data_IF_023913649624
#
_entry.id   IF_023913649624
#
_cell.length_a   1.000
_cell.length_b   1.000
_cell.length_c   1.000
_cell.angle_alpha   90.00
_cell.angle_beta   90.00
_cell.angle_gamma   90.00
#
_symmetry.space_group_name_H-M   'P 1'
#
loop_
_entity.id
_entity.type
_entity.pdbx_description
1 polymer ?
#
# COMPACT_ATOMS: atom_id res chain seq x y z
N UNK A 1 -34.26 5.97 28.99
CA UNK A 1 -33.03 5.04 28.54
C UNK A 1 -32.10 6.01 28.64
N UNK A 2 -30.88 6.05 29.43
CA UNK A 2 -30.01 6.80 29.44
C UNK A 2 -28.81 6.53 28.34
N UNK A 3 -28.64 7.69 27.04
CA UNK A 3 -27.13 7.71 26.37
C UNK A 3 -26.69 8.00 27.50
N UNK A 4 -25.37 7.04 28.10
CA UNK A 4 -24.19 7.27 28.49
C UNK A 4 -23.30 7.31 26.99
N UNK A 5 -22.18 7.88 27.05
CA UNK A 5 -21.69 7.22 25.58
C UNK A 5 -20.94 5.94 26.12
N UNK A 6 -20.59 4.92 25.83
CA UNK A 6 -19.76 3.86 26.27
C UNK A 6 -18.10 4.70 26.65
N UNK A 7 -18.01 4.32 27.80
CA UNK A 7 -16.59 5.04 27.98
C UNK A 7 -15.50 4.78 27.44
N UNK A 8 -14.72 6.04 27.22
CA UNK A 8 -13.42 5.82 26.15
C UNK A 8 -12.67 4.82 26.64
N UNK A 9 -12.37 3.98 25.64
CA UNK A 9 -10.95 2.72 26.23
C UNK A 9 -9.92 3.39 25.84
N UNK A 10 -9.09 4.09 27.09
CA UNK A 10 -8.27 4.98 26.29
C UNK A 10 -7.05 4.02 26.43
N UNK A 11 -5.94 4.56 25.90
CA UNK A 11 -4.57 3.75 25.55
C UNK A 11 -3.48 4.73 25.17
N UNK A 12 -2.00 4.55 26.29
CA UNK A 12 -0.71 5.50 25.84
C UNK A 12 -0.37 5.69 24.53
N UNK A 13 -0.51 4.55 23.77
CA UNK A 13 -0.14 4.65 22.00
C UNK A 13 -1.77 3.37 21.97
N UNK A 14 -1.80 4.01 20.57
CA UNK A 14 -2.75 3.81 19.81
C UNK A 14 -2.32 3.54 18.19
N UNK A 15 -2.30 2.30 17.75
CA UNK A 15 -1.79 2.22 16.42
C UNK A 15 -2.64 1.66 15.15
N UNK A 16 -2.72 2.17 13.97
CA UNK A 16 -4.28 2.28 13.50
C UNK A 16 -3.69 1.52 12.42
N UNK A 17 -4.10 0.36 11.82
CA UNK A 17 -3.80 -1.03 10.93
C UNK A 17 -2.73 -1.93 10.95
N UNK A 18 -3.47 -2.97 10.49
CA UNK A 18 -2.46 -4.05 11.07
C UNK A 18 -1.83 -5.29 9.69
N UNK A 19 -1.30 -3.82 8.87
CA UNK A 19 -0.37 -4.29 7.80
C UNK A 19 1.07 -4.43 8.25
N UNK A 20 2.07 -4.74 7.63
CA UNK A 20 3.74 -4.68 7.97
C UNK A 20 4.10 -3.30 9.19
N UNK A 21 3.52 -2.54 8.54
CA UNK A 21 4.09 -0.90 9.35
C UNK A 21 3.38 -1.12 11.01
N UNK A 22 2.22 -1.70 10.65
CA UNK A 22 1.96 -1.57 12.62
C UNK A 22 1.94 -2.53 13.32
N UNK A 23 1.92 -4.06 12.38
CA UNK A 23 2.67 -4.94 13.51
C UNK A 23 3.91 -4.81 13.77
N UNK A 24 4.88 -4.20 12.85
CA UNK A 24 6.48 -3.86 13.24
C UNK A 24 6.47 -2.69 14.53
N UNK A 25 5.99 -1.88 14.26
CA UNK A 25 5.63 -0.83 15.22
C UNK A 25 4.81 -1.36 16.48
N UNK A 26 3.91 -2.11 16.79
CA UNK A 26 3.47 -3.03 17.98
C UNK A 26 4.66 -3.74 18.98
N UNK A 27 5.03 -4.48 17.79
CA UNK A 27 6.07 -5.39 18.60
C UNK A 27 6.94 -4.18 18.81
N UNK A 28 7.45 -3.32 18.68
CA UNK A 28 8.51 -2.33 19.09
C UNK A 28 8.25 -1.33 19.88
N UNK A 29 6.94 -0.76 20.20
CA UNK A 29 6.19 -0.39 21.06
C UNK A 29 5.89 -1.05 22.45
N UNK A 30 5.69 -1.98 22.54
CA UNK A 30 5.84 -3.61 23.48
C UNK A 30 6.61 -3.65 24.19
N UNK A 31 8.12 -3.78 23.26
CA UNK A 31 9.03 -3.50 23.97
C UNK A 31 9.48 -2.56 25.00
N UNK A 32 9.12 -1.65 24.47
CA UNK A 32 9.17 0.07 25.04
C UNK A 32 8.29 -0.04 26.00
N UNK A 33 7.77 -1.17 26.25
CA UNK A 33 6.52 -1.21 27.80
C UNK A 33 5.75 -0.14 27.40
N UNK A 34 4.95 0.70 26.40
CA UNK A 34 4.12 1.06 25.97
C UNK A 34 2.90 0.94 26.25
N UNK A 35 2.56 -0.56 26.43
CA UNK A 35 1.53 -1.31 26.16
C UNK A 35 0.33 -1.11 25.06
N UNK A 36 0.98 -1.24 23.83
CA UNK A 36 0.37 -0.65 22.75
C UNK A 36 -0.99 -1.63 22.55
N UNK A 37 -1.96 -0.59 21.71
CA UNK A 37 -3.24 -0.98 21.34
C UNK A 37 -3.22 -1.05 19.60
N UNK A 38 -3.52 -2.03 19.09
CA UNK A 38 -3.34 -2.40 17.69
C UNK A 38 -5.07 -1.89 16.93
N UNK A 39 -5.64 -1.16 16.50
CA UNK A 39 -6.71 -1.21 15.75
C UNK A 39 -6.41 -1.74 14.12
N UNK A 40 -7.24 -3.24 14.03
CA UNK A 40 -6.81 -3.96 12.78
C UNK A 40 -7.59 -3.10 11.45
N UNK A 41 -8.42 -2.14 11.39
CA UNK A 41 -9.60 -2.30 10.11
C UNK A 41 -10.15 -3.31 9.79
N UNK A 42 -10.70 -2.99 8.91
CA UNK A 42 -11.24 -4.45 7.76
C UNK A 42 -10.54 -5.26 7.39
N UNK A 43 -9.44 -4.98 6.88
CA UNK A 43 -8.55 -6.03 6.08
C UNK A 43 -7.30 -6.47 7.13
N UNK A 44 -7.69 -6.72 8.17
CA UNK A 44 -6.83 -7.56 8.78
C UNK A 44 -5.48 -7.97 7.95
N UNK A 45 -4.49 -7.79 8.64
CA UNK A 45 -2.64 -8.29 7.72
C UNK A 45 -2.89 -7.52 6.66
N UNK A 46 -3.71 -6.53 6.02
CA UNK A 46 -3.49 -5.40 4.85
C UNK A 46 -3.04 -5.92 3.77
N UNK A 47 -2.56 -5.26 2.89
CA UNK A 47 -2.42 -6.12 1.60
C UNK A 47 -1.86 -7.05 0.81
N UNK A 48 -1.09 -8.12 1.77
CA UNK A 48 -0.38 -8.74 1.80
C UNK A 48 -1.47 -10.23 1.86
N UNK A 49 -2.73 -9.94 2.40
CA UNK A 49 -3.47 -11.06 2.56
C UNK A 49 -4.28 -11.02 1.04
N UNK A 50 -3.87 -10.05 0.22
CA UNK A 50 -4.27 -10.47 -0.84
C UNK A 50 -3.11 -11.22 -2.28
N UNK A 51 -1.86 -10.98 -1.55
CA UNK A 51 -0.90 -11.66 -2.64
C UNK A 51 -0.61 -12.77 -1.94
N UNK A 52 -0.28 -13.78 -3.37
CA UNK A 52 0.49 -15.15 -2.98
C UNK A 52 1.47 -15.79 -2.45
N UNK A 53 2.51 -15.48 -3.22
CA UNK A 53 3.70 -15.42 -2.69
C UNK A 53 4.77 -14.09 -2.84
N UNK A 54 5.82 -14.33 -1.37
CA UNK A 54 6.15 -13.39 -0.96
C UNK A 54 7.78 -13.58 -1.30
N UNK A 55 8.55 -13.43 -2.20
CA UNK A 55 10.14 -13.74 -2.50
C UNK A 55 11.01 -12.68 -2.03
N UNK A 56 10.38 -11.42 -1.83
CA UNK A 56 11.49 -9.86 -1.35
C UNK A 56 11.36 -9.65 0.21
N UNK A 57 10.70 -10.65 0.67
CA UNK A 57 11.02 -10.30 2.25
C UNK A 57 12.57 -11.23 2.49
N UNK A 58 13.67 -10.73 3.62
CA UNK A 58 14.66 -11.17 3.50
C UNK A 58 14.25 -11.88 5.27
N UNK A 59 15.22 -13.07 5.17
CA UNK A 59 15.35 -14.28 6.01
C UNK A 59 14.02 -15.40 5.71
N UNK A 60 13.32 -15.18 4.65
CA UNK A 60 12.78 -16.24 4.28
C UNK A 60 13.08 -16.45 2.58
N UNK A 61 13.60 -17.61 2.27
CA UNK A 61 14.02 -17.73 1.24
C UNK A 61 13.21 -18.27 0.32
N UNK A 62 12.09 -19.17 0.80
CA UNK A 62 11.53 -20.27 -0.31
C UNK A 62 10.13 -20.15 0.54
N UNK A 63 8.72 -19.73 -0.96
CA UNK A 63 7.84 -20.12 -0.65
C UNK A 63 6.84 -19.55 0.67
N UNK A 64 7.80 -18.48 1.04
CA UNK A 64 6.99 -17.51 2.19
C UNK A 64 5.75 -16.91 1.32
N UNK A 65 4.41 -17.33 1.90
CA UNK A 65 3.27 -16.75 1.51
C UNK A 65 2.74 -15.57 2.04
N UNK A 66 2.22 -14.71 1.30
CA UNK A 66 1.63 -12.67 2.02
C UNK A 66 0.81 -13.32 3.65
N UNK A 67 0.03 -14.28 3.33
CA UNK A 67 -0.58 -14.60 4.49
C UNK A 67 -0.07 -14.89 5.95
N UNK A 68 0.73 -15.68 5.72
CA UNK A 68 1.36 -16.64 6.76
C UNK A 68 2.93 -15.78 7.07
N UNK A 69 2.78 -14.95 6.23
CA UNK A 69 3.87 -13.56 6.89
C UNK A 69 3.11 -12.62 8.17
N UNK A 70 2.18 -12.37 7.92
CA UNK A 70 1.08 -11.72 8.27
C UNK A 70 0.40 -12.10 9.58
N UNK A 71 -0.04 -13.78 9.67
CA UNK A 71 -0.20 -14.26 10.72
C UNK A 71 1.31 -14.23 11.47
N UNK A 72 2.56 -14.83 10.87
CA UNK A 72 3.63 -14.23 12.04
C UNK A 72 3.93 -13.39 12.26
N UNK A 73 3.36 -12.29 12.05
CA UNK A 73 3.43 -10.99 12.51
C UNK A 73 2.47 -10.24 13.74
N UNK A 74 1.04 -11.07 13.63
CA UNK A 74 0.58 -10.73 14.61
C UNK A 74 0.60 -11.30 15.77
N UNK A 75 0.92 -12.72 15.38
CA UNK A 75 1.85 -13.79 16.71
C UNK A 75 2.67 -13.13 17.34
N UNK A 76 3.77 -11.93 16.34
CA UNK A 76 4.72 -11.58 16.88
C UNK A 76 4.55 -10.70 18.08
N UNK A 77 3.63 -9.65 17.83
CA UNK A 77 2.59 -8.73 18.28
C UNK A 77 2.25 -9.03 19.44
N UNK A 78 1.24 -10.25 19.44
CA UNK A 78 0.92 -10.75 20.55
C UNK A 78 1.19 -11.16 21.01
N UNK A 79 2.58 -12.17 21.39
CA UNK A 79 3.55 -12.67 22.14
C UNK A 79 4.24 -11.72 23.60
N UNK A 80 4.43 -10.08 22.94
CA UNK A 80 4.53 -9.01 23.86
C UNK A 80 3.18 -8.22 24.33
N UNK A 81 2.36 -9.05 24.52
CA UNK A 81 1.20 -8.60 25.29
C UNK A 81 0.55 -6.84 24.40
N UNK A 82 0.81 -7.21 22.59
CA UNK A 82 0.17 -5.76 22.19
C UNK A 82 -1.46 -6.22 22.39
N UNK A 83 -2.78 -5.66 22.43
CA UNK A 83 -3.74 -5.23 22.64
C UNK A 83 -4.33 -5.39 20.78
N UNK A 84 -4.63 -5.86 20.51
CA UNK A 84 -5.69 -6.17 19.36
C UNK A 84 -7.24 -6.50 19.57
N UNK A 85 -7.28 -4.76 18.29
CA UNK A 85 -8.92 -4.65 18.56
C UNK A 85 -9.47 -4.54 17.42
N UNK A 86 -10.07 -5.52 16.67
CA UNK A 86 -11.07 -5.68 15.37
C UNK A 86 -12.18 -4.46 15.78
N UNK A 87 -12.04 -3.72 14.94
CA UNK A 87 -12.69 -2.53 14.81
C UNK A 87 -12.19 -1.58 13.44
N UNK A 88 -12.68 -0.64 12.91
CA UNK A 88 -13.06 0.06 11.87
C UNK A 88 -12.87 1.80 12.12
N UNK A 89 -12.29 2.18 12.38
CA UNK A 89 -11.81 3.89 12.46
C UNK A 89 -12.88 4.58 11.34
N UNK A 90 -13.77 4.90 11.27
CA UNK A 90 -14.04 6.10 10.90
C UNK A 90 -14.43 7.66 10.88
N UNK A 91 -13.78 8.12 12.14
CA UNK A 91 -13.45 9.12 12.46
C UNK A 91 -12.44 9.38 13.24
N UNK A 92 -11.48 10.65 13.02
CA UNK A 92 -10.94 10.95 14.56
C UNK A 92 -10.93 12.59 14.44
N UNK A 93 -10.53 13.30 15.51
CA UNK A 93 -10.02 14.37 16.32
C UNK A 93 -8.75 14.54 16.54
N UNK A 94 -8.14 15.21 16.51
CA UNK A 94 -6.73 15.59 16.25
C UNK A 94 -6.24 16.68 17.32
N UNK A 95 -7.60 17.49 17.58
CA UNK A 95 -7.00 18.67 17.54
C UNK A 95 -7.37 19.06 19.52
N UNK A 96 -7.00 18.14 19.70
CA UNK A 96 -7.18 18.15 21.25
C UNK A 96 -6.65 16.80 22.16
N UNK A 97 -5.71 16.49 23.08
CA UNK A 97 -4.89 15.90 23.53
C UNK A 97 -6.03 15.56 24.95
N UNK A 98 -6.04 13.77 25.33
CA UNK A 98 -6.03 12.72 24.83
C UNK A 98 -6.97 12.97 23.38
N UNK A 99 -6.02 12.62 21.83
CA UNK A 99 -6.61 12.38 20.75
C UNK A 99 -8.05 11.44 21.01
N UNK A 100 -8.98 11.45 19.69
CA UNK A 100 -10.26 11.17 20.47
C UNK A 100 -10.20 9.91 18.36
N UNK A 101 -10.76 9.33 18.53
CA UNK A 101 -11.18 8.09 17.89
C UNK A 101 -12.12 7.73 17.85
N UNK A 102 -13.29 7.59 16.53
CA UNK A 102 -14.54 6.49 16.61
C UNK A 102 -14.32 5.56 15.71
N UNK A 103 -14.13 4.39 16.44
CA UNK A 103 -14.78 3.27 15.60
C UNK A 103 -16.09 2.58 15.29
N UNK A 104 -16.53 1.84 14.68
CA UNK A 104 -17.71 0.88 14.31
C UNK A 104 -18.22 0.63 15.81
N UNK A 105 -16.91 -0.23 16.39
CA UNK A 105 -17.46 -0.70 17.71
C UNK A 105 -16.82 -0.27 19.26
N UNK A 106 -16.72 1.04 19.15
CA UNK A 106 -16.28 1.90 20.26
C UNK A 106 -15.63 3.29 20.29
N UNK A 107 -15.28 4.04 21.32
CA UNK A 107 -14.81 5.23 21.24
C UNK A 107 -13.49 4.72 21.59
N UNK A 108 -12.45 5.50 21.10
CA UNK A 108 -10.64 5.70 21.82
C UNK A 108 -10.31 6.84 21.79
N UNK A 109 -9.32 6.14 22.80
CA UNK A 109 -8.55 8.05 23.38
C UNK A 109 -7.18 7.58 23.35
N UNK A 110 -6.21 8.33 23.11
CA UNK A 110 -4.82 8.28 22.96
C UNK A 110 -3.82 9.29 23.27
N UNK A 111 -2.39 9.06 23.76
CA UNK A 111 -1.84 10.50 24.18
C UNK A 111 -0.50 10.25 22.88
N UNK A 112 -0.34 9.14 22.33
CA UNK A 112 0.24 9.43 21.05
C UNK A 112 -0.20 8.19 20.23
N UNK A 113 -0.23 8.67 18.88
CA UNK A 113 -0.92 7.93 17.91
C UNK A 113 -0.02 7.93 16.52
N UNK A 114 -0.19 6.20 16.15
CA UNK A 114 0.62 5.71 14.55
C UNK A 114 -0.41 5.43 13.86
N UNK A 115 -0.52 6.06 12.91
CA UNK A 115 -1.34 6.02 11.31
C UNK A 115 -0.38 5.00 10.52
N UNK A 116 -0.62 3.59 10.07
CA UNK A 116 -0.58 2.76 9.73
C UNK A 116 -1.42 1.92 8.90
N UNK A 117 -2.05 3.06 8.33
CA UNK A 117 -3.74 2.51 7.53
C UNK A 117 -3.46 2.19 6.52
N UNK A 118 -2.37 2.59 5.33
CA UNK A 118 -1.52 1.72 4.06
C UNK A 118 -2.31 2.17 3.20
N UNK A 119 -2.58 2.01 1.81
CA UNK A 119 -3.08 2.45 1.00
C UNK A 119 -3.76 1.01 0.12
N UNK A 120 -4.51 1.42 -0.68
CA UNK A 120 -5.54 0.57 -1.72
C UNK A 120 -4.76 0.97 -3.11
N UNK A 121 -4.54 0.04 -4.15
CA UNK A 121 -4.41 -0.11 -5.56
C UNK A 121 -5.86 -0.15 -6.38
N UNK A 122 -5.66 1.17 -6.78
CA UNK A 122 -7.04 0.94 -7.90
C UNK A 122 -6.95 0.42 -8.61
N UNK A 123 -7.72 -0.49 -9.35
CA UNK A 123 -7.94 -1.13 -10.11
C UNK A 123 -8.92 -1.14 -11.19
N UNK A 124 -9.33 -1.01 -12.65
CA UNK A 124 -10.20 -1.04 -13.58
C UNK A 124 -11.95 -1.47 -13.29
N UNK A 125 -11.55 -1.99 -12.25
CA UNK A 125 -13.09 -2.58 -11.32
C UNK A 125 -13.94 -3.35 -12.49
N UNK A 126 -13.64 -3.96 -13.37
CA UNK A 126 -14.03 -5.02 -14.53
C UNK A 126 -13.85 -6.74 -13.82
N UNK A 127 -14.85 -7.18 -13.96
CA UNK A 127 -15.04 -8.49 -13.54
C UNK A 127 -13.93 -9.40 -13.79
N UNK A 128 -13.90 -9.76 -15.30
CA UNK A 128 -12.30 -10.34 -15.28
C UNK A 128 -11.15 -10.02 -14.93
N UNK A 129 -11.24 -8.76 -14.68
CA UNK A 129 -10.02 -8.49 -13.92
C UNK A 129 -9.51 -8.80 -12.14
N UNK A 130 -10.64 -8.95 -11.62
CA UNK A 130 -10.57 -9.18 -9.98
C UNK A 130 -10.31 -11.01 -10.27
N UNK A 131 -11.41 -12.05 -11.21
CA UNK A 131 -11.31 -12.84 -11.24
C UNK A 131 -9.95 -13.56 -11.49
N UNK A 132 -9.01 -12.83 -11.74
CA UNK A 132 -7.51 -12.67 -12.20
C UNK A 132 -6.57 -12.03 -11.48
N UNK A 133 -6.93 -11.34 -10.13
CA UNK A 133 -6.02 -11.13 -9.23
C UNK A 133 -5.23 -12.28 -8.69
N UNK A 134 -4.14 -12.01 -8.41
CA UNK A 134 -3.46 -13.21 -8.13
C UNK A 134 -2.85 -14.40 -8.86
N UNK A 135 -3.53 -14.32 -9.93
CA UNK A 135 -3.07 -15.10 -10.76
C UNK A 135 -3.28 -14.32 -12.49
N UNK A 136 -2.35 -13.63 -12.49
CA UNK A 136 -1.69 -12.62 -13.49
C UNK A 136 -2.22 -11.62 -13.60
N UNK A 137 -2.81 -11.22 -13.10
CA UNK A 137 -3.80 -9.84 -12.36
C UNK A 137 -2.45 -9.18 -11.20
N UNK A 138 -1.69 -7.92 -11.24
CA UNK A 138 -0.83 -7.61 -9.85
C UNK A 138 -1.32 -5.96 -10.30
N UNK A 139 -1.25 -5.33 -8.26
CA UNK A 139 -0.91 -3.86 -8.90
C UNK A 139 0.25 -3.60 -8.51
N UNK A 140 1.78 -4.13 -8.56
CA UNK A 140 2.72 -3.80 -7.99
C UNK A 140 3.73 -4.72 -8.84
N UNK A 141 4.45 -4.33 -9.83
CA UNK A 141 5.76 -4.79 -10.68
C UNK A 141 6.72 -5.05 -9.90
N UNK A 142 6.93 -4.30 -8.79
CA UNK A 142 8.37 -4.89 -7.68
C UNK A 142 7.90 -5.71 -7.34
N UNK A 143 6.82 -6.43 -6.68
CA UNK A 143 6.69 -7.41 -6.13
C UNK A 143 6.30 -8.99 -7.00
N UNK A 144 5.54 -8.87 -8.09
CA UNK A 144 5.68 -9.89 -8.51
C UNK A 144 6.45 -10.14 -10.44
N UNK A 145 6.80 -8.99 -10.70
CA UNK A 145 7.51 -8.39 -12.19
C UNK A 145 9.12 -9.91 -11.94
N UNK A 146 9.60 -10.59 -10.80
CA UNK A 146 10.17 -11.61 -11.15
C UNK A 146 9.42 -12.81 -11.33
N UNK A 147 8.22 -13.15 -11.32
CA UNK A 147 8.00 -14.48 -12.21
C UNK A 147 7.63 -14.17 -13.58
N UNK A 148 7.61 -13.23 -14.69
CA UNK A 148 7.78 -12.93 -15.92
C UNK A 148 9.09 -12.82 -16.58
N UNK A 149 9.69 -13.22 -15.72
CA UNK A 149 10.96 -12.72 -16.66
C UNK A 149 11.05 -13.91 -17.87
N UNK A 150 11.43 -13.68 -18.99
CA UNK A 150 11.18 -13.77 -20.14
C UNK A 150 10.04 -13.74 -21.03
N UNK A 151 9.11 -13.56 -20.10
CA UNK A 151 7.53 -13.14 -20.56
C UNK A 151 7.33 -12.09 -21.09
N UNK A 152 5.98 -11.88 -22.01
CA UNK A 152 5.65 -11.01 -22.42
C UNK A 152 4.57 -10.41 -21.50
N UNK A 153 4.54 -8.81 -20.82
CA UNK A 153 3.77 -8.46 -19.85
C UNK A 153 2.88 -7.20 -20.60
N UNK A 154 1.93 -6.92 -19.82
CA UNK A 154 1.05 -5.44 -20.04
C UNK A 154 1.15 -4.92 -18.88
N UNK A 155 1.05 -3.54 -18.92
CA UNK A 155 0.81 -2.58 -18.19
C UNK A 155 -0.17 -0.96 -18.41
N UNK A 156 -0.91 -0.97 -17.24
CA UNK A 156 -1.69 -0.17 -17.64
C UNK A 156 -1.94 0.68 -16.86
N UNK A 157 -1.80 2.07 -17.43
CA UNK A 157 -1.73 3.84 -16.96
C UNK A 157 -0.73 4.44 -18.02
N UNK A 158 -0.41 5.96 -17.40
CA UNK A 158 -0.06 6.96 -17.67
C UNK A 158 1.01 8.16 -17.19
N UNK A 159 1.07 8.04 -15.77
CA UNK A 159 1.70 8.47 -14.89
C UNK A 159 2.91 7.83 -14.42
N UNK A 160 3.73 8.47 -13.20
CA UNK A 160 5.02 7.79 -13.07
C UNK A 160 4.71 6.54 -12.82
N UNK A 161 3.76 6.35 -11.89
CA UNK A 161 4.10 4.70 -11.89
C UNK A 161 3.85 4.11 -12.45
N UNK A 162 3.15 3.75 -13.76
CA UNK A 162 3.10 3.21 -15.14
C UNK A 162 4.34 2.80 -16.07
N UNK A 163 4.85 4.24 -15.55
CA UNK A 163 5.81 4.25 -16.84
C UNK A 163 7.43 3.72 -16.08
N UNK A 164 7.50 4.13 -14.36
CA UNK A 164 8.52 3.30 -13.41
C UNK A 164 8.32 1.59 -13.87
N UNK A 165 6.71 1.31 -13.53
CA UNK A 165 6.81 -0.16 -13.29
C UNK A 165 6.95 -0.85 -14.84
N UNK A 166 6.90 -0.36 -15.66
CA UNK A 166 7.03 -0.28 -17.67
C UNK A 166 8.66 -0.52 -17.41
N UNK A 167 9.22 0.69 -16.79
CA UNK A 167 10.78 0.38 -17.28
C UNK A 167 11.34 -0.46 -16.22
N UNK A 168 10.90 -1.07 -14.82
CA UNK A 168 11.63 -1.96 -13.94
C UNK A 168 11.11 -2.88 -14.89
N UNK A 169 9.62 -3.96 -15.35
CA UNK A 169 9.37 -4.81 -16.08
C UNK A 169 10.48 -4.99 -17.36
N UNK A 170 10.82 -4.03 -18.15
CA UNK A 170 11.51 -4.18 -19.21
C UNK A 170 13.13 -4.91 -19.04
N UNK A 171 13.60 -4.72 -17.98
CA UNK A 171 14.81 -5.70 -17.35
C UNK A 171 14.72 -7.22 -17.14
N UNK A 172 13.39 -7.72 -16.99
CA UNK A 172 12.95 -8.79 -16.46
C UNK A 172 12.01 -9.44 -17.56
N UNK A 173 11.42 -8.96 -17.93
CA UNK A 173 10.04 -9.51 -19.04
C UNK A 173 10.78 -9.88 -20.65
N UNK A 174 10.04 -10.38 -21.35
CA UNK A 174 10.67 -10.54 -22.82
C UNK A 174 10.37 -9.66 -23.38
N UNK A 175 8.87 -8.87 -23.39
CA UNK A 175 8.46 -7.88 -23.55
C UNK A 175 7.01 -6.94 -22.83
N UNK A 176 7.10 -5.46 -22.97
CA UNK A 176 6.25 -4.80 -22.08
C UNK A 176 5.59 -4.45 -23.20
N UNK A 177 3.73 -4.16 -22.88
CA UNK A 177 3.21 -3.55 -23.45
C UNK A 177 2.49 -2.46 -22.42
N UNK A 178 2.60 -1.08 -22.84
CA UNK A 178 2.14 -0.35 -22.09
C UNK A 178 0.96 0.24 -22.36
N UNK A 179 -0.19 -0.24 -22.11
CA UNK A 179 -1.71 0.54 -22.74
C UNK A 179 -2.11 1.82 -21.69
N UNK A 180 -2.44 2.81 -22.76
CA UNK A 180 -2.70 4.02 -22.12
C UNK A 180 -3.92 4.30 -23.62
N UNK A 181 -5.06 5.01 -22.14
CA UNK A 181 -5.83 5.36 -23.10
C UNK A 181 -6.05 6.40 -23.49
N UNK A 182 -5.17 7.44 -23.57
CA UNK A 182 -4.75 8.70 -24.37
C UNK A 182 -3.31 8.78 -25.32
N UNK A 183 -3.19 9.70 -26.12
CA UNK A 183 -1.83 9.93 -27.08
C UNK A 183 -0.79 10.27 -26.24
N UNK A 184 -1.02 10.45 -25.29
CA UNK A 184 0.43 10.81 -23.86
C UNK A 184 0.15 10.90 -22.80
N UNK A 185 1.71 10.59 -22.18
CA UNK A 185 1.53 10.60 -20.74
C UNK A 185 2.26 11.56 -19.80
N UNK A 186 1.28 11.48 -18.27
CA UNK A 186 1.42 12.61 -17.75
C UNK A 186 2.76 12.33 -16.70
N UNK A 187 3.58 11.33 -17.30
CA UNK A 187 5.04 11.25 -15.93
C UNK A 187 5.76 12.51 -16.45
N UNK A 188 6.59 12.17 -15.64
CA UNK A 188 7.66 13.03 -15.93
C UNK A 188 8.39 13.09 -17.18
N UNK A 189 9.01 14.37 -17.62
CA UNK A 189 9.39 14.62 -19.17
C UNK A 189 10.98 13.57 -19.28
N UNK A 190 11.96 13.56 -17.73
CA UNK A 190 12.87 12.60 -17.99
C UNK A 190 12.61 11.01 -18.47
N UNK A 191 11.34 10.65 -17.54
CA UNK A 191 11.06 9.33 -17.36
C UNK A 191 10.17 8.99 -18.57
N UNK A 192 9.98 9.64 -19.23
CA UNK A 192 9.28 9.70 -20.39
C UNK A 192 10.28 9.16 -21.66
N UNK A 193 11.26 10.12 -21.34
CA UNK A 193 12.46 10.22 -22.29
C UNK A 193 13.07 8.54 -22.39
N UNK A 194 13.18 8.41 -21.18
CA UNK A 194 13.87 6.65 -20.61
C UNK A 194 12.64 5.74 -21.09
N UNK A 195 11.84 5.36 -21.24
CA UNK A 195 10.71 4.80 -21.51
C UNK A 195 10.26 4.87 -22.98
N UNK A 196 11.22 6.17 -24.01
CA UNK A 196 10.73 6.17 -25.12
C UNK A 196 12.25 5.66 -25.92
N UNK A 197 13.17 5.86 -24.98
CA UNK A 197 14.62 4.79 -25.51
C UNK A 197 14.28 3.38 -25.82
N UNK A 198 13.81 2.89 -24.21
CA UNK A 198 13.08 1.23 -24.34
C UNK A 198 12.21 0.97 -25.53
N UNK A 199 11.45 2.08 -25.75
CA UNK A 199 10.35 1.76 -27.12
C UNK A 199 10.85 1.64 -28.45
N UNK A 200 12.13 2.59 -28.50
CA UNK A 200 13.08 2.20 -29.91
C UNK A 200 13.67 0.91 -29.95
N UNK A 201 13.88 0.60 -29.22
CA UNK A 201 14.71 -0.70 -28.58
C UNK A 201 13.82 -1.62 -28.97
N UNK A 202 12.51 -1.56 -28.88
CA UNK A 202 11.34 -3.00 -29.56
C UNK A 202 11.05 -3.00 -27.60
N UNK A 203 11.98 -2.98 -26.75
CA UNK A 203 11.60 -3.94 -25.52
C UNK A 203 10.11 -2.93 -24.50
N UNK A 204 9.58 -2.62 -25.06
CA UNK A 204 8.73 -1.41 -24.65
C UNK A 204 7.59 -1.21 -25.92
N UNK A 205 6.93 -1.62 -26.35
CA UNK A 205 5.55 -1.12 -26.68
C UNK A 205 4.55 -0.63 -26.35
N UNK A 206 4.01 0.76 -26.99
CA UNK A 206 3.44 1.47 -26.80
C UNK A 206 2.10 1.70 -27.43
N UNK A 207 1.23 1.52 -26.52
CA UNK A 207 -0.54 1.32 -27.02
C UNK A 207 -1.30 2.27 -26.25
N UNK A 208 -1.23 3.24 -27.79
CA UNK A 208 -1.83 4.72 -27.08
C UNK A 208 -3.36 4.68 -27.42
N UNK A 209 -4.00 5.60 -26.81
CA UNK A 209 -5.79 5.41 -27.27
C UNK A 209 -6.49 4.03 -26.37
N UNK A 210 -6.30 3.30 -26.31
CA UNK A 210 -6.76 2.19 -25.39
C UNK A 210 -6.74 1.75 -24.15
N UNK A 211 -7.84 1.38 -23.79
CA UNK A 211 -8.41 0.77 -22.55
C UNK A 211 -8.86 -0.77 -22.76
N UNK A 212 -7.94 -1.70 -21.21
CA UNK A 212 -8.55 -2.76 -21.08
C UNK A 212 -9.81 -2.87 -20.74
N UNK A 213 -10.64 -3.77 -22.04
CA UNK A 213 -11.93 -4.18 -21.73
C UNK A 213 -12.29 -5.35 -21.20
N UNK A 214 -10.93 -6.34 -21.27
CA UNK A 214 -11.48 -7.80 -20.70
C UNK A 214 -9.56 -8.39 -20.27
N UNK A 215 -9.95 -9.22 -19.60
CA UNK A 215 -8.84 -9.55 -18.92
C UNK A 215 -9.00 -11.30 -19.37
N UNK A 216 -7.82 -11.96 -20.67
CA UNK A 216 -8.08 -13.20 -20.88
C UNK A 216 -7.41 -14.24 -20.21
N UNK A 217 -7.90 -15.36 -19.97
CA UNK A 217 -7.25 -16.80 -19.38
C UNK A 217 -8.19 -17.99 -19.50
N UNK A 218 -7.30 -18.84 -18.46
CA UNK A 218 -7.81 -19.94 -18.46
C UNK A 218 -7.95 -20.74 -16.96
N UNK A 219 -8.28 -21.23 -16.44
CA UNK A 219 -8.69 -21.92 -15.15
C UNK A 219 -7.28 -21.39 -14.41
N UNK A 220 -6.07 -21.52 -14.62
CA UNK A 220 -5.03 -21.20 -14.00
C UNK A 220 -4.53 -19.99 -13.96
N UNK A 221 -4.18 -19.19 -15.04
CA UNK A 221 -3.84 -18.40 -14.89
C UNK A 221 -4.00 -17.03 -16.40
N UNK A 222 -4.14 -16.04 -16.34
CA UNK A 222 -3.75 -14.81 -17.49
C UNK A 222 -3.21 -15.39 -18.51
N UNK A 223 -3.60 -15.23 -19.79
CA UNK A 223 -3.40 -15.47 -21.26
C UNK A 223 -3.23 -14.48 -22.16
N UNK A 224 -4.01 -13.63 -22.07
CA UNK A 224 -3.94 -11.86 -22.74
C UNK A 224 -4.43 -11.02 -22.37
N UNK A 225 -4.73 -9.89 -22.71
CA UNK A 225 -5.82 -8.78 -22.55
C UNK A 225 -6.39 -8.37 -23.50
N UNK A 226 -7.92 -8.24 -23.43
CA UNK A 226 -8.56 -7.46 -24.39
C UNK A 226 -8.27 -5.81 -24.74
N UNK A 227 -7.99 -5.18 -25.49
CA UNK A 227 -8.24 -3.91 -25.60
C UNK A 227 -9.45 -3.32 -26.37
N UNK A 228 -9.64 -2.60 -26.10
CA UNK A 228 -11.03 -1.19 -27.12
C UNK A 228 -10.13 0.04 -27.50
N UNK A 229 -10.15 0.24 -28.88
CA UNK A 229 -9.38 2.09 -28.57
C UNK A 229 -10.54 2.76 -28.13
N UNK A 230 -10.59 3.77 -27.40
CA UNK A 230 -11.10 5.00 -27.08
C UNK A 230 -11.21 6.16 -28.25
N UNK A 231 -10.85 5.40 -29.57
CA UNK A 231 -11.61 6.89 -30.88
C UNK A 231 -12.71 5.92 -31.61
N UNK A 232 -12.38 4.68 -31.98
CA UNK A 232 -13.20 4.26 -32.96
C UNK A 232 -14.29 2.66 -32.29
N UNK A 233 -13.89 2.24 -30.74
CA UNK A 233 -14.71 1.40 -30.27
C UNK A 233 -14.04 -0.09 -31.16
N UNK A 234 -13.35 0.18 -31.72
CA UNK A 234 -12.25 -1.13 -32.39
C UNK A 234 -11.84 -2.00 -31.21
N UNK A 235 -11.65 -3.39 -30.97
CA UNK A 235 -10.90 -4.09 -30.20
C UNK A 235 -10.21 -5.24 -30.54
N UNK A 236 -8.81 -5.57 -29.84
CA UNK A 236 -7.86 -6.70 -30.29
C UNK A 236 -7.48 -6.87 -29.24
N UNK A 237 -7.21 -8.32 -29.37
CA UNK A 237 -6.41 -9.13 -28.27
C UNK A 237 -4.72 -8.69 -28.56
N UNK A 238 -4.22 -8.80 -26.99
CA UNK A 238 -2.70 -8.96 -26.99
C UNK A 238 -2.50 -10.17 -26.05
N UNK A 239 -1.60 -11.00 -26.43
CA UNK A 239 -1.15 -12.37 -25.70
C UNK A 239 0.23 -12.10 -24.78
N UNK A 240 -0.57 -12.47 -23.55
CA UNK A 240 0.91 -11.81 -22.28
C UNK A 240 0.05 -12.42 -20.97
N UNK A 241 1.23 -12.71 -20.67
CA UNK A 241 1.18 -13.57 -19.30
C UNK A 241 1.14 -12.96 -17.67
N UNK A 242 1.15 -11.54 -18.34
CA UNK A 242 0.78 -11.08 -16.66
C UNK A 242 0.23 -9.72 -17.43
N UNK A 243 -0.69 -8.79 -16.43
CA UNK A 243 -1.26 -7.49 -16.49
C UNK A 243 -0.60 -6.72 -15.38
N UNK A 244 -0.02 -5.61 -15.13
CA UNK A 244 0.48 -5.24 -14.05
C UNK A 244 -0.80 -3.39 -13.96
N UNK A 245 -1.41 -3.37 -13.11
CA UNK A 245 -2.44 -2.38 -13.03
C UNK A 245 -1.87 -0.94 -12.14
N UNK A 246 -1.49 -0.06 -13.06
CA UNK A 246 -0.55 0.87 -12.52
C UNK A 246 -1.18 2.54 -12.90
N UNK A 247 -2.50 2.01 -12.51
CA UNK A 247 -3.57 3.24 -12.55
C UNK A 247 -3.68 4.30 -11.04
N UNK A 248 -2.58 4.21 -10.27
CA UNK A 248 -1.87 4.97 -9.22
C UNK A 248 -2.97 4.14 -7.83
N UNK A 249 -2.82 4.57 -6.33
CA UNK A 249 -2.84 4.33 -5.44
C UNK A 249 -3.97 5.14 -4.48
N UNK A 250 -4.83 4.36 -3.61
CA UNK A 250 -5.43 5.67 -2.75
C UNK A 250 -4.73 5.80 -1.48
N UNK A 251 -4.02 6.43 -0.67
CA UNK A 251 -3.73 5.84 0.81
C UNK A 251 -5.07 5.94 1.80
N UNK A 252 -4.83 5.70 2.72
CA UNK A 252 -6.29 5.32 3.21
C UNK A 252 -6.10 6.58 4.44
N UNK A 253 -6.70 8.11 3.94
CA UNK A 253 -6.19 9.08 4.62
C UNK A 253 -7.36 9.67 4.70
N UNK A 254 -8.75 9.55 4.28
CA UNK A 254 -9.97 10.60 3.66
C UNK A 254 -10.05 10.83 5.38
N UNK A 255 -10.03 9.87 6.31
CA UNK A 255 -10.66 10.75 7.91
C UNK A 255 -9.63 11.34 8.67
N UNK A 256 -8.33 12.12 7.98
CA UNK A 256 -7.35 13.20 8.71
C UNK A 256 -6.93 14.30 7.29
N UNK A 257 -8.53 14.15 6.57
CA UNK A 257 -8.40 15.21 5.80
C UNK A 257 -8.00 16.62 6.19
N UNK A 258 -7.84 17.66 6.11
CA UNK A 258 -7.93 19.07 6.83
C UNK A 258 -7.12 18.67 8.35
N UNK A 259 -6.78 17.99 8.97
CA UNK A 259 -6.12 18.11 10.16
C UNK A 259 -4.39 17.39 10.48
N UNK A 260 -4.19 16.64 8.81
CA UNK A 260 -2.76 16.61 8.83
C UNK A 260 -2.21 17.03 6.96
N UNK A 261 -1.10 17.45 7.45
CA UNK A 261 -0.34 17.83 5.98
C UNK A 261 -0.48 16.40 5.56
N UNK A 262 -1.29 16.98 4.37
CA UNK A 262 -0.97 16.00 3.30
C UNK A 262 -0.43 16.39 1.62
N UNK A 263 0.17 15.12 0.72
CA UNK A 263 0.60 15.24 -0.49
C UNK A 263 0.19 14.21 -1.70
N UNK A 264 -0.38 14.23 -2.38
CA UNK A 264 -1.56 13.75 -3.45
C UNK A 264 -2.32 12.34 -2.72
N UNK A 265 -2.96 13.12 -1.08
CA UNK A 265 -3.49 12.36 -0.51
C UNK A 265 -2.53 11.53 0.25
N UNK A 266 -1.43 11.27 0.52
CA UNK A 266 -0.30 10.33 0.95
C UNK A 266 -0.22 11.59 2.25
N UNK A 267 -0.02 11.16 4.07
CA UNK A 267 0.49 11.79 4.91
C UNK A 267 1.70 12.38 4.88
N UNK A 268 2.40 13.50 4.97
CA UNK A 268 3.67 13.98 5.45
C UNK A 268 4.00 14.32 6.40
N UNK A 269 5.37 13.44 6.63
CA UNK A 269 6.14 13.06 7.24
C UNK A 269 7.56 14.13 7.59
N UNK A 270 7.73 14.26 8.77
CA UNK A 270 9.69 14.99 8.77
C UNK A 270 10.28 14.50 7.82
N UNK A 271 10.53 13.11 7.31
CA UNK A 271 11.83 12.92 6.88
C UNK A 271 13.11 12.83 7.34
N UNK A 272 14.19 12.77 6.72
CA UNK A 272 15.47 12.85 6.79
C UNK A 272 16.60 12.27 8.04
N UNK A 273 17.74 12.68 8.46
CA UNK A 273 18.48 12.21 9.31
C UNK A 273 18.41 12.33 10.72
N UNK A 274 18.00 13.68 11.46
CA UNK A 274 17.71 14.12 12.27
C UNK A 274 17.24 13.64 13.53
N UNK A 275 16.68 12.17 13.34
CA UNK A 275 15.46 11.73 14.20
C UNK A 275 13.65 11.97 13.92
N UNK A 276 12.80 11.56 14.81
CA UNK A 276 11.72 12.18 15.00
C UNK A 276 11.16 12.11 13.66
N UNK A 277 11.48 11.32 12.45
CA UNK A 277 11.41 11.60 10.98
C UNK A 277 9.57 10.78 10.60
N UNK A 278 9.45 9.97 11.23
CA UNK A 278 7.85 9.47 11.10
C UNK A 278 6.49 10.68 11.76
N UNK A 279 6.96 11.91 12.19
CA UNK A 279 6.13 12.83 12.71
C UNK A 279 5.72 13.63 11.63
N UNK A 280 4.25 13.12 12.10
CA UNK A 280 3.26 14.17 11.10
C UNK A 280 3.56 15.92 11.61
N UNK A 281 2.28 16.67 10.37
CA UNK A 281 2.21 18.02 10.99
C UNK A 281 1.42 18.14 12.45
N UNK A 282 0.52 16.96 13.51
CA UNK A 282 0.56 17.28 14.42
C UNK A 282 1.55 16.60 15.77
N UNK A 283 2.10 17.43 16.39
CA UNK A 283 3.01 16.70 17.00
C UNK A 283 2.31 15.21 17.69
N UNK A 284 2.99 14.12 18.40
CA UNK A 284 2.70 13.25 18.96
C UNK A 284 1.38 12.03 17.85
N UNK A 285 1.15 12.38 16.40
CA UNK A 285 0.90 11.68 15.61
C UNK A 285 2.05 11.48 14.56
N UNK A 286 2.38 10.22 14.14
CA UNK A 286 3.09 9.43 13.48
C UNK A 286 2.47 8.78 12.04
N UNK A 287 3.64 8.60 11.16
CA UNK A 287 2.84 8.21 10.16
C UNK A 287 3.55 6.95 9.43
N UNK A 288 3.07 5.60 9.14
CA UNK A 288 4.26 4.94 8.85
C UNK A 288 4.09 3.86 7.75
N UNK A 289 4.67 3.54 6.98
CA UNK A 289 4.37 2.53 5.76
C UNK A 289 3.42 3.53 4.44
N UNK A 290 2.72 2.42 3.46
CA UNK A 290 2.06 3.35 2.21
C UNK A 290 1.47 4.33 2.39
N UNK A 291 1.03 4.71 3.85
CA UNK A 291 0.14 5.70 4.04
C UNK A 291 0.70 7.10 4.20
N UNK A 292 2.50 7.19 3.65
CA UNK A 292 3.32 8.37 4.09
C UNK A 292 4.14 7.79 3.11
N UNK A 293 4.19 6.68 2.57
CA UNK A 293 5.12 6.42 1.25
C UNK A 293 4.79 6.40 -0.19
N UNK A 294 5.06 7.22 -1.15
CA UNK A 294 4.07 6.99 -2.31
C UNK A 294 5.08 6.65 -3.05
N UNK A 295 6.54 5.99 -2.98
CA UNK A 295 7.11 5.40 -3.84
C UNK A 295 7.92 4.06 -3.64
N UNK A 296 7.99 3.35 -2.90
CA UNK A 296 8.79 2.17 -2.22
C UNK A 296 7.47 1.36 -1.97
N UNK A 297 7.27 0.99 -1.21
CA UNK A 297 5.29 0.70 -1.15
C UNK A 297 5.53 -0.77 -1.00
N UNK A 298 6.93 -1.58 -0.23
CA UNK A 298 7.45 -2.60 -0.08
C UNK A 298 6.97 -2.90 1.55
N UNK A 299 6.80 -4.60 1.66
CA UNK A 299 6.38 -4.96 2.91
C UNK A 299 7.39 -4.53 3.99
N UNK A 300 8.92 -4.92 3.34
CA UNK A 300 10.48 -4.61 4.47
C UNK A 300 10.44 -2.92 4.43
N UNK A 301 9.95 -2.13 3.68
CA UNK A 301 10.00 -0.63 4.22
C UNK A 301 8.98 -0.29 4.98
N UNK A 302 7.85 -0.50 4.73
CA UNK A 302 7.00 -0.71 5.80
C UNK A 302 7.44 -1.15 7.34
N UNK A 303 7.94 -2.15 7.26
CA UNK A 303 8.35 -2.44 8.66
C UNK A 303 9.39 -2.12 9.21
N UNK A 304 10.25 -1.09 8.14
CA UNK A 304 11.65 -0.55 8.31
C UNK A 304 10.27 0.95 9.33
N UNK A 305 9.71 1.40 8.77
CA UNK A 305 8.69 2.89 9.23
C UNK A 305 8.21 2.48 10.51
N UNK A 306 7.50 1.21 10.46
CA UNK A 306 6.87 0.84 11.56
C UNK A 306 7.96 0.86 12.80
N UNK A 307 8.65 0.48 12.73
CA UNK A 307 9.92 0.07 13.65
C UNK A 307 10.55 2.14 13.85
N UNK A 308 10.48 2.99 13.11
CA UNK A 308 10.73 4.23 13.51
C UNK A 308 10.07 5.06 14.22
N UNK A 309 8.70 4.51 13.38
CA UNK A 309 7.25 5.69 14.38
C UNK A 309 7.31 5.01 15.81
N UNK A 310 7.33 3.84 16.18
CA UNK A 310 7.36 2.94 17.92
C UNK A 310 8.05 4.25 18.46
N UNK A 311 9.47 4.28 17.70
CA UNK A 311 10.90 4.61 18.65
C UNK A 311 10.75 6.07 18.34
N UNK A 312 9.87 6.86 17.81
CA UNK A 312 9.42 8.31 17.39
C UNK A 312 8.50 8.31 18.63
N UNK A 313 7.26 7.80 18.77
CA UNK A 313 6.02 7.68 20.03
C UNK A 313 6.54 7.36 20.95
N UNK A 314 7.74 6.66 21.01
CA UNK A 314 8.28 5.86 23.04
C UNK A 314 8.71 7.30 22.98
N UNK A 315 10.07 8.20 22.20
CA UNK A 315 10.47 9.54 22.90
C UNK A 315 9.68 10.45 23.15
N UNK A 316 9.11 10.85 22.51
CA UNK A 316 7.78 11.54 22.65
C UNK A 316 6.82 11.51 23.86
N UNK A 317 6.31 10.35 23.89
CA UNK A 317 5.35 9.81 25.61
C UNK A 317 6.31 9.69 26.51
N UNK A 318 7.76 9.90 26.46
CA UNK A 318 8.46 9.95 27.83
C UNK A 318 9.17 11.21 28.15
N UNK A 319 9.22 12.36 26.93
CA UNK A 319 9.00 13.33 27.57
C UNK A 319 7.84 13.98 28.57
N UNK A 320 6.84 13.65 28.20
CA UNK A 320 5.72 14.02 28.58
C UNK A 320 5.19 13.73 30.37
N UNK A 321 5.94 12.45 30.31
CA UNK A 321 6.37 12.20 31.74
C UNK A 321 7.05 13.23 32.48
#
# INVERSE_FOLDING_TARGET
MSDYPASAKHSRLLILGSGPAGWTAAVYAARANLQPVLITGLQQGGQLMTTTEVDNWPGDAHGLMGPDLMERMQAHAERFDTKVIFDQIYKADLSTRPFTLFGDSGLYTCDGLIIATGANAKYLGIPSEEAFKGRGVSACATCDGFFYRDQDVAVIGGGNTAVEEALYLSNIARKVYLIHRRDKLRAEKIMQNKLFSKAATGKIELIWNNAVEEVLGNDASVTGVRIRSTQDSSTRDIDVQGLFVAIGHHPNTDLFAGQLAMNNGYLQIHSGTAGNVTQTSVEGVFAAGDVADQHYRQAITSAGFGCMAALDAERFLDKGN
#
